data_IF_478897407174
#
_entry.id   IF_478897407174
#
_cell.length_a   1.000
_cell.length_b   1.000
_cell.length_c   1.000
_cell.angle_alpha   90.00
_cell.angle_beta   90.00
_cell.angle_gamma   90.00
#
_symmetry.space_group_name_H-M   'P 1'
#
loop_
_entity.id
_entity.type
_entity.pdbx_description
1 polymer ?
#
# COMPACT_ATOMS: atom_id res chain seq x y z
N UNK A 1 12.43 13.02 19.05
CA UNK A 1 12.40 11.98 17.99
C UNK A 1 11.86 11.95 16.61
N UNK A 2 12.11 11.43 15.63
CA UNK A 2 12.18 11.82 14.49
C UNK A 2 10.89 10.35 14.02
N UNK A 3 10.15 11.09 12.46
CA UNK A 3 9.77 9.47 11.77
C UNK A 3 11.37 8.36 11.54
N UNK A 4 10.73 7.21 11.80
CA UNK A 4 10.94 5.86 10.84
C UNK A 4 10.13 5.57 9.80
N UNK A 5 11.18 4.66 9.13
CA UNK A 5 10.36 4.43 7.49
C UNK A 5 11.16 2.84 7.72
N UNK A 6 10.01 1.71 7.27
CA UNK A 6 10.70 0.45 7.02
C UNK A 6 9.71 -0.03 5.50
N UNK A 7 9.75 1.27 4.96
CA UNK A 7 9.04 0.63 3.60
C UNK A 7 10.08 0.10 2.43
N UNK A 8 10.12 -0.87 1.66
CA UNK A 8 11.48 -1.40 0.75
C UNK A 8 10.67 -1.31 -0.42
N UNK A 9 11.30 -0.36 -1.80
CA UNK A 9 11.09 -0.22 -3.14
C UNK A 9 10.97 -1.72 -3.36
N UNK A 10 9.64 -1.98 -4.31
CA UNK A 10 9.54 -3.32 -4.36
C UNK A 10 8.64 -3.95 -4.29
N UNK A 11 8.91 -4.07 -2.92
CA UNK A 11 7.82 -4.87 -2.08
C UNK A 11 6.58 -4.53 -2.32
N UNK A 12 5.39 -5.80 -2.14
CA UNK A 12 3.72 -5.58 -1.90
C UNK A 12 3.20 -6.12 -1.11
N UNK A 13 1.64 -6.07 -0.22
CA UNK A 13 1.49 -7.01 0.46
C UNK A 13 2.07 -8.54 0.42
N UNK A 14 2.04 -8.89 -0.68
CA UNK A 14 2.52 -10.96 -0.97
C UNK A 14 3.72 -10.64 -0.71
N UNK A 15 4.05 -11.68 0.18
CA UNK A 15 5.42 -11.83 0.22
C UNK A 15 5.91 -12.38 -0.78
N UNK A 16 5.49 -12.89 -1.66
CA UNK A 16 6.37 -13.43 -2.87
C UNK A 16 6.46 -12.79 -4.06
N UNK A 17 5.82 -11.55 -4.21
CA UNK A 17 6.20 -10.15 -4.82
C UNK A 17 7.68 -9.47 -4.18
N UNK A 18 8.16 -9.46 -2.66
CA UNK A 18 9.35 -8.98 -2.63
C UNK A 18 10.68 -10.11 -2.73
N UNK A 19 10.22 -11.17 -2.77
CA UNK A 19 10.66 -12.62 -2.74
C UNK A 19 11.75 -12.16 -3.88
N UNK A 20 10.36 -12.50 -5.06
CA UNK A 20 11.01 -12.12 -7.23
C UNK A 20 11.88 -11.18 -6.98
N UNK A 21 11.55 -9.93 -6.35
CA UNK A 21 12.15 -8.54 -6.46
C UNK A 21 13.62 -8.85 -5.65
N UNK A 22 13.89 -9.62 -4.28
CA UNK A 22 14.63 -9.66 -3.92
C UNK A 22 14.81 -8.12 -2.84
N UNK A 23 13.18 -7.87 -1.87
CA UNK A 23 13.32 -7.03 -1.39
C UNK A 23 12.63 -7.54 0.04
N UNK A 24 12.04 -6.66 0.95
CA UNK A 24 12.29 -6.50 2.18
C UNK A 24 10.37 -6.86 1.72
N UNK A 25 10.08 -8.33 2.54
CA UNK A 25 8.38 -8.50 2.41
C UNK A 25 8.02 -7.80 3.44
N UNK A 26 6.24 -7.29 3.11
CA UNK A 26 5.61 -6.95 4.54
C UNK A 26 5.71 -7.45 5.74
N UNK A 27 5.92 -8.79 6.02
CA UNK A 27 6.05 -9.64 7.31
C UNK A 27 7.64 -8.78 7.50
N UNK A 28 8.75 -8.61 6.89
CA UNK A 28 9.80 -8.61 7.82
C UNK A 28 9.54 -6.91 8.23
N UNK A 29 8.74 -6.05 7.04
CA UNK A 29 9.05 -4.66 7.47
C UNK A 29 7.86 -4.79 9.00
N UNK A 30 7.06 -5.18 9.40
CA UNK A 30 6.52 -5.63 10.86
C UNK A 30 7.57 -6.16 11.84
N UNK A 31 8.43 -6.72 11.22
CA UNK A 31 9.58 -7.27 12.18
C UNK A 31 10.57 -6.16 12.31
N UNK A 32 11.08 -5.66 11.53
CA UNK A 32 11.71 -4.23 11.90
C UNK A 32 10.92 -3.33 13.11
N UNK A 33 9.38 -2.76 12.65
CA UNK A 33 8.64 -2.49 13.08
C UNK A 33 9.08 -3.10 14.81
N UNK A 34 8.79 -4.27 14.96
CA UNK A 34 9.09 -4.76 16.59
C UNK A 34 10.44 -4.80 17.36
N UNK A 35 11.31 -5.07 16.19
CA UNK A 35 12.30 -4.48 16.76
C UNK A 35 12.45 -2.83 17.15
N UNK A 36 12.07 -1.78 16.40
CA UNK A 36 12.01 -0.61 16.88
C UNK A 36 11.04 -0.16 18.43
N UNK A 37 10.09 -1.13 17.93
CA UNK A 37 9.41 -0.81 19.51
C UNK A 37 10.12 -1.35 21.09
N UNK A 38 11.59 -2.00 20.59
CA UNK A 38 12.23 -2.39 21.57
C UNK A 38 12.91 -1.62 22.23
N UNK A 39 13.54 -1.03 20.91
CA UNK A 39 15.10 0.15 20.88
C UNK A 39 14.25 1.92 21.67
N UNK A 40 13.09 2.06 21.24
CA UNK A 40 12.33 3.16 21.66
C UNK A 40 12.11 2.54 23.08
N UNK A 41 11.56 1.57 23.68
CA UNK A 41 11.11 1.73 25.28
C UNK A 41 12.57 1.41 25.79
N UNK A 42 13.62 1.12 25.46
CA UNK A 42 14.41 1.26 26.34
C UNK A 42 15.14 2.82 26.28
N UNK A 43 15.49 3.29 25.06
CA UNK A 43 15.53 4.58 25.68
C UNK A 43 14.84 5.67 26.19
N UNK A 44 13.35 5.52 25.88
CA UNK A 44 12.36 6.93 27.11
C UNK A 44 11.69 6.11 27.88
N UNK A 45 11.61 5.09 28.06
CA UNK A 45 11.36 3.71 28.79
C UNK A 45 9.50 3.24 28.29
N UNK A 46 8.87 2.45 28.82
CA UNK A 46 7.40 1.71 27.99
C UNK A 46 6.57 2.73 28.38
N UNK A 47 6.05 3.32 29.55
CA UNK A 47 4.63 4.50 29.14
C UNK A 47 4.92 5.30 27.96
N UNK A 48 6.06 6.05 28.41
CA UNK A 48 6.25 7.27 27.05
C UNK A 48 6.39 6.59 25.42
N UNK A 49 7.17 5.12 25.48
CA UNK A 49 7.37 4.58 24.25
C UNK A 49 5.70 4.30 23.86
N UNK A 50 5.11 3.78 24.72
CA UNK A 50 3.49 3.46 24.55
C UNK A 50 2.93 4.39 24.03
N UNK A 51 2.59 5.72 24.66
CA UNK A 51 2.14 7.43 24.26
C UNK A 51 2.58 7.67 22.93
N UNK A 52 3.42 7.25 22.50
CA UNK A 52 4.48 7.71 21.28
C UNK A 52 3.81 7.35 19.96
N UNK A 53 3.79 5.64 20.16
CA UNK A 53 3.02 4.78 19.62
C UNK A 53 1.73 4.59 19.54
N UNK A 54 0.84 5.34 20.23
CA UNK A 54 -0.38 5.16 19.66
C UNK A 54 -0.61 6.76 19.63
N UNK A 55 -0.07 7.38 19.53
CA UNK A 55 0.11 8.99 19.48
C UNK A 55 0.67 9.22 17.66
N UNK A 56 1.33 8.06 17.38
CA UNK A 56 1.86 7.88 15.57
C UNK A 56 1.09 7.32 14.45
N UNK A 57 0.66 8.30 13.46
CA UNK A 57 0.26 7.90 12.35
C UNK A 57 1.28 6.62 11.87
N UNK A 58 0.41 5.87 11.50
CA UNK A 58 1.38 4.58 10.36
C UNK A 58 0.87 4.61 9.15
N UNK A 59 1.45 5.07 8.13
CA UNK A 59 1.24 5.48 7.03
C UNK A 59 1.47 3.90 5.91
N UNK A 60 0.50 3.17 5.53
CA UNK A 60 1.05 1.85 4.21
C UNK A 60 0.53 2.20 3.17
N UNK A 61 1.73 2.28 2.20
CA UNK A 61 0.62 2.30 1.14
C UNK A 61 1.89 1.14 -0.10
N UNK A 62 1.20 0.28 -0.44
CA UNK A 62 1.36 -0.98 -0.97
C UNK A 62 0.78 -1.73 -1.87
N UNK A 63 1.04 -2.53 -2.82
CA UNK A 63 0.02 -3.13 -3.53
C UNK A 63 0.60 -3.42 -4.98
N UNK A 64 0.64 -1.70 -5.26
CA UNK A 64 1.07 -1.27 -6.80
C UNK A 64 1.95 -2.85 -7.32
N UNK A 65 3.03 -2.91 -6.81
CA UNK A 65 3.95 -4.11 -7.20
C UNK A 65 3.12 -5.77 -7.21
N UNK A 66 2.16 -5.88 -6.32
CA UNK A 66 1.58 -7.08 -6.79
C UNK A 66 0.76 -7.04 -7.66
N UNK A 67 0.23 -5.76 -8.13
CA UNK A 67 -0.69 -5.63 -9.33
C UNK A 67 0.04 -5.96 -10.61
N UNK A 68 1.54 -5.53 -10.26
CA UNK A 68 2.11 -5.05 -11.51
C UNK A 68 2.57 -6.32 -11.76
N UNK A 69 3.22 -6.92 -10.80
CA UNK A 69 3.97 -8.87 -10.32
C UNK A 69 2.44 -9.75 -11.60
N UNK A 70 1.07 -9.40 -10.36
CA UNK A 70 -0.18 -10.08 -11.59
C UNK A 70 0.04 -10.17 -12.67
N UNK A 71 -0.10 -8.78 -13.15
CA UNK A 71 -0.34 -9.14 -14.76
C UNK A 71 0.71 -9.71 -16.05
N UNK A 72 1.64 -9.47 -15.24
CA UNK A 72 3.22 -10.10 -15.52
C UNK A 72 3.26 -11.55 -15.61
N UNK A 73 2.53 -12.31 -14.75
CA UNK A 73 3.12 -13.90 -14.19
C UNK A 73 1.80 -14.83 -14.56
N UNK A 74 2.12 -15.84 -15.06
CA UNK A 74 0.62 -17.00 -14.87
C UNK A 74 -0.25 -17.17 -13.83
N UNK A 75 -0.11 -15.86 -12.52
CA UNK A 75 -1.58 -16.14 -11.82
C UNK A 75 -2.61 -15.57 -12.53
N UNK A 76 -2.66 -15.09 -13.50
CA UNK A 76 -4.06 -14.66 -14.22
C UNK A 76 -4.47 -15.81 -14.69
N UNK A 77 -3.64 -16.89 -15.22
CA UNK A 77 -4.29 -17.62 -15.80
C UNK A 77 -5.32 -18.85 -14.56
N UNK A 78 -4.85 -18.65 -13.22
CA UNK A 78 -5.42 -19.60 -12.39
C UNK A 78 -6.39 -18.67 -11.19
N UNK A 79 -6.34 -17.57 -11.41
CA UNK A 79 -6.71 -16.59 -9.79
C UNK A 79 -7.30 -15.28 -11.26
N UNK A 80 -8.19 -14.99 -10.88
CA UNK A 80 -9.27 -13.90 -11.64
C UNK A 80 -8.85 -12.75 -10.83
N UNK A 81 -8.90 -11.54 -11.54
CA UNK A 81 -8.81 -10.06 -10.76
C UNK A 81 -9.42 -10.18 -9.48
N UNK A 82 -10.56 -10.34 -9.67
CA UNK A 82 -11.39 -9.88 -8.46
C UNK A 82 -11.06 -11.08 -7.48
N UNK A 83 -10.69 -12.22 -7.69
CA UNK A 83 -10.31 -13.31 -6.44
C UNK A 83 -8.54 -12.47 -5.99
N UNK A 84 -7.97 -12.42 -6.82
CA UNK A 84 -7.10 -11.47 -6.26
C UNK A 84 -7.16 -10.13 -5.32
N UNK A 85 -7.70 -9.76 -6.19
CA UNK A 85 -7.39 -8.60 -5.26
C UNK A 85 -7.91 -8.67 -3.88
N UNK A 86 -9.24 -9.04 -3.29
CA UNK A 86 -10.10 -9.91 -2.06
C UNK A 86 -8.64 -10.65 -1.61
N UNK A 87 -7.62 -11.32 -2.10
CA UNK A 87 -6.52 -12.13 -1.48
C UNK A 87 -5.62 -11.15 -0.97
N UNK A 88 -5.19 -9.75 -1.39
CA UNK A 88 -4.42 -8.97 -1.12
C UNK A 88 -5.16 -8.12 -0.24
N UNK A 89 -6.35 -7.96 -0.40
CA UNK A 89 -6.74 -7.29 1.15
C UNK A 89 -7.10 -7.95 2.20
N UNK A 90 -7.17 -8.76 2.35
CA UNK A 90 -7.14 -9.96 3.46
C UNK A 90 -5.20 -9.81 4.12
N UNK A 91 -4.86 -9.63 3.13
CA UNK A 91 -2.93 -9.99 3.68
C UNK A 91 -3.24 -7.75 4.46
N UNK A 92 -3.60 -6.87 4.07
CA UNK A 92 -3.70 -5.63 4.25
C UNK A 92 -4.20 -5.57 5.48
N UNK A 93 -5.47 -6.08 5.41
CA UNK A 93 -6.19 -6.05 6.87
C UNK A 93 -5.44 -6.82 7.89
N UNK A 94 -5.10 -8.26 7.58
CA UNK A 94 -3.82 -8.71 8.83
C UNK A 94 -2.89 -7.92 9.27
N UNK A 95 -2.33 -7.22 8.07
CA UNK A 95 -1.31 -6.47 8.46
C UNK A 95 -1.47 -4.77 9.55
N UNK A 96 -2.68 -4.62 9.05
CA UNK A 96 -3.13 -3.50 10.05
C UNK A 96 -3.85 -3.77 11.37
N UNK A 97 -4.03 -4.99 11.42
CA UNK A 97 -4.26 -6.01 12.90
C UNK A 97 -3.40 -6.39 13.74
N UNK A 98 -2.49 -6.44 12.52
CA UNK A 98 -0.93 -6.62 13.75
C UNK A 98 0.08 -5.24 14.35
N UNK A 99 -0.44 -4.46 13.36
CA UNK A 99 -0.17 -3.26 13.90
C UNK A 99 -0.50 -2.45 14.78
N UNK A 100 -1.85 -2.96 14.76
CA UNK A 100 -2.91 -2.43 15.82
C UNK A 100 -2.26 -3.27 17.61
N UNK A 101 -2.51 -4.68 16.86
CA UNK A 101 -1.99 -5.24 18.16
C UNK A 101 -0.32 -4.67 19.08
N UNK A 102 -0.10 -4.47 18.34
CA UNK A 102 1.76 -3.92 18.61
C UNK A 102 1.45 -2.01 19.35
N UNK A 103 0.23 -1.76 18.83
CA UNK A 103 -0.03 -0.79 19.86
C UNK A 103 -0.19 0.23 19.06
N UNK A 104 -0.33 0.73 17.54
CA UNK A 104 -0.37 1.36 16.39
C UNK A 104 -2.52 1.96 16.70
N UNK A 105 -2.80 2.98 16.42
CA UNK A 105 -3.80 3.25 16.72
C UNK A 105 -4.85 4.44 15.69
N UNK A 106 -3.47 5.57 15.08
CA UNK A 106 -3.61 6.16 13.46
C UNK A 106 -3.17 5.48 12.35
N UNK A 107 -4.02 5.04 11.64
CA UNK A 107 -3.79 4.72 10.40
C UNK A 107 -4.22 5.32 8.94
N UNK A 108 -3.59 5.36 8.29
CA UNK A 108 -3.50 5.95 7.03
C UNK A 108 -3.32 4.63 5.89
N UNK A 109 -4.00 4.54 4.92
CA UNK A 109 -3.78 3.53 3.81
C UNK A 109 -3.98 4.16 2.60
N UNK A 110 -2.79 3.66 1.64
CA UNK A 110 -3.80 4.19 0.70
C UNK A 110 -4.14 3.78 -0.82
N UNK A 111 -4.72 4.03 -1.69
CA UNK A 111 -5.18 3.29 -2.36
C UNK A 111 -3.94 3.17 -3.91
N UNK A 112 -3.96 1.75 -4.62
CA UNK A 112 -3.17 2.11 -5.82
C UNK A 112 -3.27 3.31 -6.71
N UNK A 113 -2.39 3.56 -6.87
CA UNK A 113 -2.21 5.36 -7.96
C UNK A 113 -3.15 4.19 -9.42
N UNK A 114 -3.23 5.19 -10.65
CA UNK A 114 -3.28 4.60 -11.38
C UNK A 114 -2.34 3.99 -12.34
N UNK A 115 -1.88 2.58 -12.08
CA UNK A 115 -0.42 2.04 -12.10
C UNK A 115 -0.54 1.98 -13.69
N UNK A 116 -1.33 1.94 -14.23
CA UNK A 116 -1.25 1.08 -15.63
C UNK A 116 -0.64 2.61 -16.79
N UNK A 117 -0.48 3.69 -16.03
CA UNK A 117 0.03 4.72 -16.54
C UNK A 117 1.58 4.63 -16.06
N UNK A 118 2.60 3.97 -15.33
CA UNK A 118 3.39 3.52 -15.26
C UNK A 118 4.61 3.24 -16.19
N UNK A 119 5.73 3.46 -16.53
CA UNK A 119 6.50 3.35 -17.75
C UNK A 119 6.46 2.10 -18.00
N UNK A 120 6.97 1.24 -17.22
CA UNK A 120 6.65 -0.19 -16.80
C UNK A 120 5.60 -0.77 -18.36
N UNK A 121 4.50 -0.05 -17.70
CA UNK A 121 3.44 -1.00 -18.10
C UNK A 121 2.87 -0.73 -19.16
N UNK A 122 3.24 1.04 -19.77
CA UNK A 122 3.08 1.63 -21.15
C UNK A 122 4.07 0.71 -22.01
N UNK A 123 5.31 0.67 -21.23
CA UNK A 123 6.34 -0.06 -22.40
C UNK A 123 5.89 -1.40 -22.41
N UNK A 124 5.08 -2.45 -21.76
CA UNK A 124 4.52 -3.80 -21.91
C UNK A 124 3.33 -4.21 -22.65
N UNK A 125 2.55 -2.88 -23.20
CA UNK A 125 1.53 -2.74 -23.21
C UNK A 125 1.51 -3.04 -24.89
N UNK A 126 3.24 -2.30 -25.36
CA UNK A 126 3.18 -2.16 -26.43
C UNK A 126 2.47 -1.64 -27.61
N UNK A 127 1.65 0.08 -27.10
CA UNK A 127 0.67 0.72 -27.20
C UNK A 127 1.40 1.71 -27.86
N UNK A 128 1.66 2.16 -29.31
CA UNK A 128 2.55 2.65 -30.16
C UNK A 128 2.20 4.46 -29.72
N UNK A 129 0.96 4.53 -28.78
CA UNK A 129 0.68 5.72 -28.93
C UNK A 129 0.93 6.53 -27.79
N UNK A 130 1.82 4.67 -26.89
CA UNK A 130 2.32 5.35 -25.20
C UNK A 130 1.11 5.88 -24.44
N UNK A 131 0.05 5.39 -24.51
CA UNK A 131 -1.19 5.53 -23.53
C UNK A 131 -0.85 4.56 -22.81
N UNK A 132 -1.76 4.78 -21.41
CA UNK A 132 -1.86 4.18 -20.00
C UNK A 132 -2.91 3.03 -20.73
N UNK A 133 -2.63 2.10 -19.73
CA UNK A 133 -3.49 0.45 -19.94
C UNK A 133 -4.64 0.69 -19.17
N UNK A 134 -5.89 0.78 -19.70
CA UNK A 134 -7.01 1.08 -19.40
C UNK A 134 -7.74 0.13 -17.98
N UNK A 135 -7.09 -1.41 -19.03
CA UNK A 135 -7.34 -2.63 -18.21
C UNK A 135 -6.93 -2.46 -16.67
N UNK A 136 -5.57 -1.90 -16.75
CA UNK A 136 -5.37 -2.30 -15.37
C UNK A 136 -5.56 -0.68 -14.53
N UNK A 137 -6.35 0.38 -15.35
CA UNK A 137 -6.31 1.66 -14.03
C UNK A 137 -8.07 1.28 -13.25
N UNK A 138 -8.70 0.08 -14.73
CA UNK A 138 -10.04 0.09 -14.00
C UNK A 138 -9.94 -1.03 -13.03
N UNK A 139 -9.06 -2.07 -13.00
CA UNK A 139 -8.51 -2.89 -11.88
C UNK A 139 -8.14 -2.41 -10.68
N UNK A 140 -7.07 -0.65 -10.81
CA UNK A 140 -6.91 -0.48 -9.92
C UNK A 140 -8.40 0.28 -9.22
N UNK A 141 -8.70 1.05 -9.97
CA UNK A 141 -9.68 1.47 -9.01
C UNK A 141 -11.58 0.26 -8.24
N UNK A 142 -11.29 -0.55 -9.39
CA UNK A 142 -12.37 -1.52 -8.44
C UNK A 142 -11.37 -2.31 -6.84
N UNK A 143 -10.31 -2.47 -6.91
CA UNK A 143 -9.37 -2.65 -5.92
C UNK A 143 -9.57 -1.63 -4.51
N UNK A 144 -9.25 -0.19 -5.12
CA UNK A 144 -9.42 0.99 -4.45
C UNK A 144 -10.94 1.08 -3.49
N UNK A 145 -11.69 0.90 -4.56
CA UNK A 145 -13.61 0.92 -4.06
C UNK A 145 -13.62 -0.62 -3.02
N UNK A 146 -12.94 -1.31 -3.05
CA UNK A 146 -13.10 -2.44 -2.31
C UNK A 146 -12.59 -1.96 -0.67
N UNK A 147 -11.29 -1.80 -0.97
CA UNK A 147 -10.10 -0.95 -0.13
C UNK A 147 -11.27 0.07 0.92
N UNK A 148 -11.62 0.96 0.50
CA UNK A 148 -12.59 1.90 0.92
C UNK A 148 -13.88 1.05 1.58
N UNK A 149 -14.70 0.17 1.10
CA UNK A 149 -15.64 -0.23 1.77
C UNK A 149 -14.80 -1.31 2.96
N UNK A 150 -13.69 -1.87 2.93
CA UNK A 150 -13.14 -2.50 4.17
C UNK A 150 -12.79 -1.93 5.25
N UNK A 151 -12.46 -0.20 5.12
CA UNK A 151 -11.72 0.30 6.17
C UNK A 151 -12.76 0.71 7.06
N UNK A 152 -13.77 1.05 7.26
CA UNK A 152 -14.97 1.06 8.16
C UNK A 152 -15.28 -0.09 8.57
N UNK A 153 -15.24 -1.75 8.35
CA UNK A 153 -15.64 -2.46 9.03
C UNK A 153 -14.10 -3.20 9.77
N UNK A 154 -13.66 -2.62 8.97
CA UNK A 154 -11.86 -3.16 9.82
C UNK A 154 -11.98 -2.19 11.31
N UNK A 155 -11.57 -0.90 10.97
CA UNK A 155 -12.42 0.23 12.44
C UNK A 155 -13.08 -0.26 13.16
N UNK A 156 -14.27 -0.64 13.02
CA UNK A 156 -15.37 -1.23 13.97
C UNK A 156 -14.95 -2.61 14.63
N UNK A 157 -13.91 -3.17 13.96
CA UNK A 157 -13.82 -4.18 14.99
C UNK A 157 -12.42 -3.88 15.85
N UNK A 158 -11.92 -2.43 15.60
CA UNK A 158 -10.63 -2.12 16.03
C UNK A 158 -10.60 -1.65 16.56
N UNK A 159 -11.38 -1.39 18.40
CA UNK A 159 -12.01 -0.40 18.66
C UNK A 159 -10.62 0.43 19.24
N UNK A 160 -10.65 1.82 19.38
CA UNK A 160 -9.88 3.03 19.56
C UNK A 160 -8.86 3.20 18.39
N UNK A 161 -9.13 2.81 17.10
CA UNK A 161 -8.24 3.39 16.49
C UNK A 161 -9.04 3.70 15.63
N UNK A 162 -8.03 4.58 14.98
CA UNK A 162 -8.54 5.98 13.36
C UNK A 162 -8.07 5.24 12.39
N UNK A 163 -8.57 5.12 11.54
CA UNK A 163 -8.46 4.62 10.18
C UNK A 163 -9.30 5.05 9.01
N UNK A 164 -7.96 6.26 8.32
CA UNK A 164 -8.19 6.40 6.90
C UNK A 164 -8.02 6.25 5.49
N UNK A 165 -8.59 5.96 4.34
CA UNK A 165 -8.27 6.10 3.51
C UNK A 165 -7.54 7.27 2.94
N UNK A 166 -6.62 6.99 1.66
CA UNK A 166 -5.94 8.07 0.80
C UNK A 166 -6.09 7.50 -0.39
N UNK A 167 -6.92 8.38 -1.34
CA UNK A 167 -7.29 8.43 -2.84
C UNK A 167 -5.83 8.95 -3.64
N UNK A 168 -5.01 8.03 -3.50
CA UNK A 168 -3.90 8.47 -4.26
C UNK A 168 -4.10 8.14 -5.77
N UNK A 169 -5.46 7.56 -6.04
CA UNK A 169 -5.67 7.34 -7.85
C UNK A 169 -6.12 9.04 -8.01
N UNK A 170 -6.64 9.45 -7.34
CA UNK A 170 -7.34 10.49 -7.76
C UNK A 170 -6.41 11.63 -7.77
N UNK A 171 -5.42 11.85 -6.82
CA UNK A 171 -4.33 12.36 -6.52
C UNK A 171 -3.69 12.46 -7.59
N UNK A 172 -3.30 11.55 -8.02
CA UNK A 172 -2.33 10.85 -9.27
C UNK A 172 -2.90 11.40 -10.95
N UNK A 173 -3.87 10.85 -10.35
CA UNK A 173 -5.22 11.42 -12.15
C UNK A 173 -5.26 12.81 -12.22
N UNK A 174 -5.54 13.67 -11.29
CA UNK A 174 -4.92 15.33 -10.98
C UNK A 174 -3.85 15.54 -11.55
N UNK A 175 -2.67 15.11 -11.47
CA UNK A 175 -1.36 15.35 -12.18
C UNK A 175 -1.02 15.40 -13.07
N UNK A 176 -1.68 14.08 -13.57
CA UNK A 176 -1.39 13.58 -14.92
C UNK A 176 -2.49 14.02 -15.90
N UNK A 177 -3.77 14.46 -15.27
CA UNK A 177 -4.40 15.60 -16.63
C UNK A 177 -4.48 16.98 -15.73
N UNK A 178 -3.44 17.21 -15.40
CA UNK A 178 -3.42 19.08 -15.23
C UNK A 178 -1.97 19.55 -15.01
N UNK A 179 -0.59 18.81 -15.84
CA UNK A 179 0.80 18.49 -15.24
C UNK A 179 0.80 20.05 -15.20
N UNK A 180 0.36 20.92 -16.17
CA UNK A 180 1.40 22.35 -16.02
C UNK A 180 0.82 23.06 -14.47
N UNK A 181 -0.60 22.79 -13.88
CA UNK A 181 -0.80 23.15 -12.35
C UNK A 181 0.14 22.85 -11.47
N UNK A 182 0.85 21.66 -11.72
CA UNK A 182 1.55 21.02 -11.21
C UNK A 182 3.19 21.52 -11.55
N UNK A 183 3.36 22.59 -12.04
CA UNK A 183 4.89 22.62 -12.50
C UNK A 183 5.68 21.56 -13.76
N UNK A 184 4.48 20.78 -14.18
CA UNK A 184 5.74 19.51 -15.21
C UNK A 184 4.82 20.11 -16.54
N UNK A 185 6.09 19.77 -17.25
CA UNK A 185 5.88 20.01 -18.63
C UNK A 185 5.32 18.40 -19.72
N UNK A 186 4.41 18.21 -20.24
CA UNK A 186 4.30 17.27 -21.26
C UNK A 186 5.04 17.52 -22.32
N UNK A 187 6.15 16.54 -22.61
CA UNK A 187 6.63 16.55 -24.02
C UNK A 187 6.24 16.06 -25.01
#
# INVERSE_FOLDING_TARGET
MTGVNFASAGSGFEDQTSRLSNTLPMSKQVNLFKEYLLRIRNIVGEKEASRIIENSLIFISSGTNDFTRYYRSLKRKKMDIGEYQDSVLRIAQASVKELFSLGGRQFCLAGLPPFGCTPIQITLSGDPDRACVDEQNRDAQAYNSKLEKLLPALQGSLHGSKIVYLDAYQAFKEILDNPAKYGMVVQ
#
